data_IF_535885658455
#
_entry.id   IF_535885658455
#
_cell.length_a   1.000
_cell.length_b   1.000
_cell.length_c   1.000
_cell.angle_alpha   90.00
_cell.angle_beta   90.00
_cell.angle_gamma   90.00
#
_symmetry.space_group_name_H-M   'P 1'
#
loop_
_entity.id
_entity.type
_entity.pdbx_description
1 polymer ?
#
# COMPACT_ATOMS: atom_id res chain seq x y z
N UNK A 1 2.87 10.60 11.79
CA UNK A 1 2.99 11.51 10.22
C UNK A 1 3.87 10.71 9.04
N UNK A 2 3.17 10.51 8.27
CA UNK A 2 3.47 9.71 7.19
C UNK A 2 3.74 10.42 5.73
N UNK A 3 5.29 10.53 4.96
CA UNK A 3 5.05 11.84 3.83
C UNK A 3 5.28 10.34 2.74
N UNK A 4 3.94 11.26 1.69
CA UNK A 4 3.71 10.73 0.75
C UNK A 4 4.30 11.02 -0.63
N UNK A 5 4.44 10.12 -1.63
CA UNK A 5 5.09 11.09 -2.80
C UNK A 5 4.75 9.88 -4.23
N UNK A 6 4.48 10.84 -5.26
CA UNK A 6 4.45 10.27 -6.51
C UNK A 6 2.87 9.92 -6.70
N UNK A 7 2.04 10.56 -5.90
CA UNK A 7 0.64 9.95 -5.83
C UNK A 7 -0.28 9.71 -7.16
N UNK A 8 0.17 10.62 -8.31
CA UNK A 8 -0.43 10.23 -9.41
C UNK A 8 0.02 8.83 -10.24
N UNK A 9 1.10 8.42 -9.91
CA UNK A 9 1.90 7.39 -10.58
C UNK A 9 0.63 6.27 -10.41
N UNK A 10 0.37 6.20 -12.02
CA UNK A 10 -0.73 4.77 -12.08
C UNK A 10 -0.09 3.63 -11.64
N UNK A 11 -0.38 2.94 -11.26
CA UNK A 11 -0.11 1.50 -10.55
C UNK A 11 -0.76 0.33 -11.38
N UNK A 12 -1.89 0.72 -11.85
CA UNK A 12 -2.66 -0.26 -12.45
C UNK A 12 -3.28 0.22 -13.82
N UNK A 13 -2.47 -0.01 -14.68
CA UNK A 13 -2.63 0.63 -16.32
C UNK A 13 -4.32 0.16 -16.85
N UNK A 14 -4.67 -0.91 -16.81
CA UNK A 14 -5.97 -1.93 -16.82
C UNK A 14 -7.14 -0.45 -16.47
N UNK A 15 -7.01 0.02 -15.93
CA UNK A 15 -8.03 0.67 -15.29
C UNK A 15 -7.73 2.56 -14.78
N UNK A 16 -6.79 2.70 -15.03
CA UNK A 16 -5.63 3.84 -14.79
C UNK A 16 -5.57 4.33 -13.14
N UNK A 17 -6.01 3.02 -12.40
CA UNK A 17 -5.59 3.59 -10.99
C UNK A 17 -4.58 3.84 -10.34
N UNK A 18 -4.36 4.66 -9.81
CA UNK A 18 -3.31 5.92 -9.13
C UNK A 18 -2.63 5.28 -7.54
N UNK A 19 -1.53 5.66 -7.20
CA UNK A 19 -1.18 5.63 -6.09
C UNK A 19 -2.09 6.07 -5.14
N UNK A 20 -2.56 7.70 -5.18
CA UNK A 20 -2.83 8.22 -4.62
C UNK A 20 -4.39 7.71 -4.38
N UNK A 21 -5.32 7.00 -5.67
CA UNK A 21 -6.65 6.36 -5.43
C UNK A 21 -6.75 5.11 -4.06
N UNK A 22 -5.22 4.16 -3.97
CA UNK A 22 -4.96 2.95 -3.25
C UNK A 22 -4.69 3.60 -2.09
N UNK A 23 -3.98 4.69 -1.78
CA UNK A 23 -4.03 5.45 0.02
C UNK A 23 -5.39 5.69 0.29
N UNK A 24 -6.30 6.20 -0.78
CA UNK A 24 -7.43 6.35 -0.18
C UNK A 24 -8.09 5.83 -0.05
N UNK A 25 -8.51 4.87 -0.45
CA UNK A 25 -9.43 3.74 -0.60
C UNK A 25 -8.88 3.33 0.61
N UNK A 26 -7.86 2.68 1.10
CA UNK A 26 -7.02 2.40 2.45
C UNK A 26 -7.47 3.33 3.34
N UNK A 27 -7.45 4.43 3.47
CA UNK A 27 -7.46 5.62 4.41
C UNK A 27 -9.24 6.03 5.07
N UNK A 28 -9.63 5.78 3.96
CA UNK A 28 -11.31 6.66 3.71
C UNK A 28 -12.44 5.26 3.24
N UNK A 29 -11.93 4.44 2.84
CA UNK A 29 -13.10 3.73 2.19
C UNK A 29 -13.48 2.57 3.17
N UNK A 30 -11.78 1.68 3.03
CA UNK A 30 -11.86 0.42 3.98
C UNK A 30 -11.18 0.83 5.90
N UNK A 31 -10.33 1.53 6.19
CA UNK A 31 -9.79 1.54 7.03
C UNK A 31 -10.35 1.02 8.42
N UNK A 32 -11.82 1.60 8.62
CA UNK A 32 -12.72 1.81 9.70
C UNK A 32 -12.94 0.09 9.94
N UNK A 33 -13.04 -1.01 8.66
CA UNK A 33 -13.79 -1.75 8.49
C UNK A 33 -12.34 -3.20 8.62
N UNK A 34 -11.39 -2.76 7.95
CA UNK A 34 -10.01 -4.22 7.62
C UNK A 34 -9.37 -3.88 9.12
N UNK A 35 -9.00 -2.87 9.71
CA UNK A 35 -8.20 -2.83 10.72
C UNK A 35 -8.70 -3.83 12.09
N UNK A 36 -9.97 -4.35 12.38
CA UNK A 36 -10.37 -5.24 13.39
C UNK A 36 -9.95 -6.54 12.75
N UNK A 37 -9.96 -6.67 11.46
CA UNK A 37 -9.48 -7.71 11.00
C UNK A 37 -7.77 -7.96 11.17
N UNK A 38 -7.13 -7.22 11.11
CA UNK A 38 -5.54 -7.20 11.19
C UNK A 38 -4.98 -7.30 12.57
N UNK A 39 -5.52 -6.40 13.75
CA UNK A 39 -5.02 -6.38 15.07
C UNK A 39 -4.84 -7.66 15.39
N UNK A 40 -3.20 -7.31 15.62
CA UNK A 40 -2.41 -8.38 16.75
C UNK A 40 -2.08 -9.66 15.60
N UNK A 41 -1.68 -9.46 14.41
CA UNK A 41 -1.59 -9.97 13.21
C UNK A 41 -0.51 -9.84 12.56
N UNK A 42 0.95 -10.28 12.97
CA UNK A 42 1.97 -9.71 11.59
C UNK A 42 1.27 -10.02 10.13
N UNK A 43 1.79 -8.50 9.44
CA UNK A 43 1.06 -8.53 7.81
C UNK A 43 2.44 -8.73 7.10
N UNK A 44 2.43 -9.13 6.35
CA UNK A 44 3.59 -9.52 5.39
C UNK A 44 2.88 -8.68 4.11
N UNK A 45 3.87 -7.92 3.52
CA UNK A 45 3.60 -6.85 1.95
C UNK A 45 3.83 -7.72 0.83
N UNK A 46 2.99 -7.99 -0.29
CA UNK A 46 3.55 -7.93 -1.39
C UNK A 46 3.02 -6.80 -2.11
N UNK A 47 4.57 -6.42 -2.36
CA UNK A 47 5.14 -4.83 -2.90
C UNK A 47 5.50 -5.14 -4.39
N UNK A 48 4.79 -3.76 -4.96
CA UNK A 48 4.82 -3.64 -6.68
C UNK A 48 5.23 -2.28 -6.68
N UNK A 49 6.05 -1.68 -6.75
CA UNK A 49 6.78 0.32 -6.63
C UNK A 49 6.42 0.28 -8.04
N UNK A 50 6.57 -0.19 -9.05
CA UNK A 50 6.19 0.04 -10.76
C UNK A 50 4.54 -0.23 -11.10
N UNK A 51 4.15 -1.27 -10.64
CA UNK A 51 3.06 -1.88 -10.50
C UNK A 51 2.96 -3.29 -10.76
N UNK A 52 1.47 -4.27 -11.08
CA UNK A 52 1.67 -5.11 -11.21
C UNK A 52 2.46 -6.12 -12.59
N UNK A 53 2.80 -5.47 -13.50
CA UNK A 53 3.34 -5.77 -14.40
C UNK A 53 5.34 -5.60 -13.94
N UNK A 54 5.49 -4.56 -13.08
CA UNK A 54 7.02 -4.54 -13.14
C UNK A 54 7.73 -5.78 -11.73
N UNK A 55 8.75 -5.43 -11.20
CA UNK A 55 9.08 -5.91 -10.07
C UNK A 55 8.39 -6.38 -8.83
N UNK A 56 7.58 -7.64 -8.53
CA UNK A 56 7.14 -7.82 -7.49
C UNK A 56 7.54 -9.06 -6.57
N UNK A 57 7.74 -8.36 -5.67
CA UNK A 57 8.34 -9.28 -3.82
C UNK A 57 7.56 -8.96 -2.72
N UNK A 58 8.09 -10.05 -2.09
CA UNK A 58 7.68 -9.90 -1.02
C UNK A 58 8.51 -9.22 0.54
N UNK A 59 7.65 -8.36 1.18
CA UNK A 59 8.33 -7.93 2.87
C UNK A 59 7.85 -8.59 3.70
N UNK A 60 8.44 -9.18 4.53
CA UNK A 60 8.21 -9.79 5.58
C UNK A 60 8.24 -9.30 6.87
N UNK A 61 9.55 -8.42 7.26
CA UNK A 61 9.92 -7.77 8.33
C UNK A 61 10.86 -6.30 8.46
N UNK A 62 9.69 -5.38 8.97
CA UNK A 62 9.61 -4.26 8.75
C UNK A 62 11.18 -3.53 8.43
N UNK A 63 11.10 -2.33 6.82
CA UNK A 63 12.69 -2.17 6.21
C UNK A 63 12.76 -0.97 6.85
N UNK A 64 14.09 -0.82 6.28
CA UNK A 64 14.75 0.78 7.34
C UNK A 64 14.03 1.62 6.97
N UNK A 65 13.74 2.36 8.18
CA UNK A 65 12.89 3.78 7.78
C UNK A 65 11.36 3.88 7.94
N UNK A 66 11.08 2.42 8.95
CA UNK A 66 9.65 2.42 9.02
C UNK A 66 9.35 3.18 10.10
N UNK A 67 8.51 4.06 10.06
CA UNK A 67 8.30 4.95 11.37
C UNK A 67 8.14 3.97 12.89
N UNK A 68 8.86 5.16 14.21
CA UNK A 68 8.82 4.60 15.07
C UNK A 68 7.29 4.53 15.53
#
# INVERSE_FOLDING_TARGET
RVSLSNLDKVLYPATGTTKGEVLHYYAATVGGVILPHLRERPVSFLRYPDGPGGQVFFTKNPPPGTPA
#
